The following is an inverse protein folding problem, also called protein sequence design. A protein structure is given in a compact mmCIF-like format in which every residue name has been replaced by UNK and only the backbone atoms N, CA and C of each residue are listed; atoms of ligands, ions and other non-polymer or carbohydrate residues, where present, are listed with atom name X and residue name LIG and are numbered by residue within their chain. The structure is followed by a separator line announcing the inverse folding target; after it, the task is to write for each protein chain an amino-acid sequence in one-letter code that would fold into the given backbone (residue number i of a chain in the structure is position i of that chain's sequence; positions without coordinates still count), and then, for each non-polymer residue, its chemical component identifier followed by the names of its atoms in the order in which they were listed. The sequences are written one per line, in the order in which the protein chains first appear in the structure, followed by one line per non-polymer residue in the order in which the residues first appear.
data_IF_415396098082
#
_entry.id   IF_415396098082
#
_cell.length_a   1.000
_cell.length_b   1.000
_cell.length_c   1.000
_cell.angle_alpha   90.00
_cell.angle_beta   90.00
_cell.angle_gamma   90.00
#
_symmetry.space_group_name_H-M   'P 1'
#
loop_
_entity.id
_entity.type
_entity.pdbx_description
1 polymer ?
#
# COMPACT_ATOMS: atom_id res chain seq x y z
N UNK A 1 12.43 0.61 5.40
CA UNK A 1 11.73 1.91 6.94
C UNK A 1 10.43 2.37 6.65
N UNK A 2 10.59 3.17 5.85
CA UNK A 2 8.83 3.70 5.81
C UNK A 2 7.80 3.27 5.83
N UNK A 3 7.79 1.98 4.70
CA UNK A 3 6.52 1.15 4.76
C UNK A 3 6.39 0.20 5.92
N UNK A 4 7.59 -0.06 6.53
CA UNK A 4 7.51 -1.05 7.63
C UNK A 4 6.98 -0.56 8.86
N UNK A 5 7.31 0.52 8.82
CA UNK A 5 6.68 1.17 10.32
C UNK A 5 5.20 1.82 9.88
N UNK A 6 4.56 2.02 8.67
CA UNK A 6 3.44 2.25 7.84
C UNK A 6 2.14 1.54 8.87
N UNK A 7 2.24 0.15 8.49
CA UNK A 7 1.24 -0.69 9.23
C UNK A 7 0.95 -0.01 10.73
N UNK A 8 2.07 0.26 11.80
CA UNK A 8 2.00 -0.17 13.21
C UNK A 8 1.28 1.44 13.21
N UNK A 9 2.10 2.70 12.43
CA UNK A 9 1.41 4.16 12.52
C UNK A 9 0.03 4.12 12.20
N UNK A 10 -0.39 3.48 10.78
CA UNK A 10 -2.02 3.56 10.90
C UNK A 10 -2.27 3.09 11.68
N UNK A 11 -2.25 1.83 12.48
CA UNK A 11 -3.33 1.35 13.88
C UNK A 11 -3.07 2.29 14.49
N UNK A 12 -2.34 3.27 15.22
CA UNK A 12 -2.88 4.49 15.99
C UNK A 12 -3.73 5.76 15.47
N UNK A 13 -3.87 6.00 14.21
CA UNK A 13 -4.99 6.46 13.38
C UNK A 13 -6.56 5.83 13.60
N UNK A 14 -6.29 4.85 13.64
CA UNK A 14 -7.86 4.17 13.57
C UNK A 14 -8.77 4.97 14.92
N UNK A 15 -9.99 4.32 14.75
CA UNK A 15 -10.39 4.59 16.03
C UNK A 15 -10.09 3.64 17.36
N UNK A 16 -10.33 4.29 18.73
CA UNK A 16 -10.39 3.53 19.47
C UNK A 16 -11.56 2.00 19.15
N UNK A 17 -11.08 0.92 19.81
CA UNK A 17 -11.76 -0.60 18.79
C UNK A 17 -12.05 -0.67 17.80
N UNK A 18 -11.45 -0.05 16.71
CA UNK A 18 -11.94 -0.79 15.46
C UNK A 18 -11.24 -2.32 15.25
N UNK A 19 -12.00 -3.18 14.68
CA UNK A 19 -13.06 -3.90 15.06
C UNK A 19 -12.57 -5.30 16.23
N UNK A 20 -13.56 -5.65 16.91
CA UNK A 20 -14.90 -5.71 16.47
C UNK A 20 -15.98 -4.98 16.67
N UNK A 21 -15.90 -3.61 17.47
CA UNK A 21 -16.88 -3.21 17.83
C UNK A 21 -17.38 -2.03 16.53
N UNK A 22 -18.48 -1.59 16.21
CA UNK A 22 -18.83 -0.95 15.48
C UNK A 22 -18.30 0.39 15.65
N UNK A 23 -17.05 1.29 14.34
CA UNK A 23 -17.16 2.53 15.11
C UNK A 23 -17.49 3.31 15.25
N UNK A 24 -17.30 3.99 16.80
CA UNK A 24 -18.00 5.48 17.61
C UNK A 24 -18.41 6.33 16.28
N UNK A 25 -19.44 6.62 16.12
CA UNK A 25 -20.29 8.30 15.75
C UNK A 25 -19.48 8.47 14.41
N UNK A 26 -19.67 7.69 13.55
CA UNK A 26 -18.56 8.60 12.00
C UNK A 26 -16.61 8.29 12.23
N UNK A 27 -17.12 7.30 12.71
CA UNK A 27 -15.18 6.97 12.34
C UNK A 27 -14.60 5.71 11.20
N UNK A 28 -14.86 6.72 10.16
CA UNK A 28 -14.83 5.72 9.21
C UNK A 28 -13.24 5.93 8.77
N UNK A 29 -12.69 4.68 7.77
CA UNK A 29 -11.34 4.08 7.64
C UNK A 29 -10.61 5.13 6.71
N UNK A 30 -11.80 5.97 6.22
CA UNK A 30 -11.49 6.55 5.31
C UNK A 30 -10.80 7.94 5.32
N UNK A 31 -11.41 8.47 7.17
CA UNK A 31 -10.49 9.57 8.01
C UNK A 31 -9.04 9.60 7.67
N UNK A 32 -8.39 8.45 8.03
CA UNK A 32 -6.44 8.24 8.20
C UNK A 32 -6.71 8.65 6.49
N UNK A 33 -7.54 7.93 5.58
CA UNK A 33 -6.95 7.82 4.19
C UNK A 33 -6.90 9.33 3.45
N UNK A 34 -7.45 9.98 4.33
CA UNK A 34 -7.52 11.64 3.67
C UNK A 34 -6.30 12.39 4.45
N UNK A 35 -5.31 11.79 5.76
CA UNK A 35 -4.49 12.34 6.42
C UNK A 35 -3.19 11.73 5.59
N UNK A 36 -3.57 10.43 4.97
CA UNK A 36 -2.49 9.83 4.07
C UNK A 36 -2.31 10.91 2.79
N UNK A 37 -3.49 11.24 2.07
CA UNK A 37 -3.26 11.68 0.68
C UNK A 37 -3.05 13.33 1.27
N UNK A 38 -3.27 14.19 2.12
CA UNK A 38 -2.68 15.06 2.30
C UNK A 38 -1.42 14.99 2.97
N UNK A 39 -0.61 14.40 3.50
CA UNK A 39 1.11 14.07 3.73
C UNK A 39 1.61 13.77 1.97
N UNK A 40 1.06 13.33 0.76
CA UNK A 40 1.40 12.61 -0.18
C UNK A 40 1.30 13.89 -0.86
N UNK A 41 0.35 14.88 -0.33
CA UNK A 41 0.37 16.38 -1.30
C UNK A 41 1.15 17.00 -1.12
N UNK A 42 1.82 17.48 0.51
CA UNK A 42 2.68 17.94 0.70
C UNK A 42 4.32 17.54 0.44
N UNK A 43 4.50 16.50 0.63
CA UNK A 43 5.76 15.59 0.41
C UNK A 43 6.01 15.50 -0.95
N UNK A 44 4.99 15.19 -2.17
CA UNK A 44 5.43 15.14 -3.43
C UNK A 44 5.20 16.63 -4.00
N UNK A 45 4.62 17.51 -3.34
CA UNK A 45 4.92 18.57 -4.03
C UNK A 45 5.95 19.75 -3.51
N UNK A 46 6.28 19.69 -1.92
CA UNK A 46 6.90 20.55 -1.80
C UNK A 46 8.29 19.69 -1.84
N UNK A 47 8.35 18.51 -1.77
CA UNK A 47 9.47 17.84 -1.78
C UNK A 47 10.04 17.36 -2.64
N UNK A 48 9.58 17.51 -4.20
CA UNK A 48 9.48 17.94 -5.35
C UNK A 48 10.20 19.36 -5.53
N UNK A 49 9.49 19.64 -5.08
CA UNK A 49 10.31 21.53 -5.93
C UNK A 49 11.78 21.66 -5.09
N UNK A 50 11.59 21.24 -3.77
CA UNK A 50 13.26 21.82 -2.95
C UNK A 50 13.90 20.90 -3.81
N UNK A 51 13.67 19.50 -3.87
CA UNK A 51 14.72 18.45 -4.84
C UNK A 51 14.90 19.27 -6.29
N UNK A 52 13.70 19.67 -7.14
CA UNK A 52 14.04 20.09 -8.21
C UNK A 52 14.97 21.58 -8.19
N UNK A 53 15.22 22.25 -7.40
CA UNK A 53 16.30 23.59 -7.06
C UNK A 53 17.15 23.17 -6.43
N UNK A 54 17.55 22.34 -5.65
CA UNK A 54 18.84 21.47 -5.45
C UNK A 54 19.73 20.58 -6.60
N UNK A 55 18.95 20.17 -7.55
CA UNK A 55 19.04 19.56 -8.63
C UNK A 55 19.95 20.88 -9.48
N UNK A 56 18.97 21.83 -9.34
CA UNK A 56 19.20 23.14 -11.23
C UNK A 56 18.55 22.52 -12.11
N UNK A 57 17.39 22.22 -11.73
CA UNK A 57 16.74 21.19 -13.13
C UNK A 57 15.52 23.15 -12.78
N UNK A 58 14.26 23.00 -14.04
CA UNK A 58 13.90 24.11 -14.75
C UNK A 58 12.08 23.28 -13.92
N UNK A 59 11.84 24.69 -13.64
CA UNK A 59 10.36 24.22 -13.27
C UNK A 59 9.57 24.85 -14.44
N UNK A 60 10.32 24.57 -16.00
CA UNK A 60 9.58 24.05 -17.02
C UNK A 60 9.07 23.09 -17.49
N UNK A 61 7.69 22.40 -17.44
CA UNK A 61 7.26 20.97 -17.68
C UNK A 61 6.48 21.22 -19.31
N UNK A 62 6.68 22.33 -20.04
CA UNK A 62 6.32 22.24 -21.39
C UNK A 62 7.59 21.66 -22.31
N UNK A 63 7.20 21.92 -23.61
CA UNK A 63 8.29 20.71 -24.18
C UNK A 63 8.72 19.57 -23.86
N UNK A 64 9.93 19.37 -23.98
CA UNK A 64 10.39 18.42 -23.85
C UNK A 64 10.55 17.27 -22.33
N UNK A 65 9.89 18.34 -21.41
CA UNK A 65 9.66 17.83 -20.02
C UNK A 65 7.88 17.58 -19.86
N UNK A 66 6.92 17.67 -21.05
CA UNK A 66 5.63 17.09 -20.94
C UNK A 66 5.73 15.48 -20.72
N UNK A 67 6.49 15.24 -20.90
CA UNK A 67 6.71 13.64 -20.20
C UNK A 67 6.52 13.32 -18.75
N UNK A 68 7.50 14.29 -18.25
CA UNK A 68 7.29 14.54 -16.68
C UNK A 68 6.13 14.82 -16.56
N UNK A 69 5.32 15.63 -16.72
CA UNK A 69 4.58 15.85 -16.00
C UNK A 69 3.49 14.59 -16.45
N UNK A 70 3.16 14.45 -17.84
CA UNK A 70 2.18 13.47 -18.21
C UNK A 70 2.42 11.60 -16.65
N UNK A 71 3.76 11.28 -17.26
CA UNK A 71 3.61 10.16 -16.68
C UNK A 71 3.90 10.26 -15.44
N UNK A 72 4.29 10.71 -14.76
CA UNK A 72 4.51 11.64 -13.13
C UNK A 72 3.45 11.22 -12.67
N UNK A 73 2.20 12.26 -13.54
CA UNK A 73 0.76 12.10 -12.65
C UNK A 73 0.36 11.05 -13.37
N UNK A 74 0.12 10.06 -14.27
CA UNK A 74 -0.37 8.74 -14.55
C UNK A 74 -0.07 7.96 -13.30
N UNK A 75 1.55 7.44 -13.01
CA UNK A 75 2.58 7.22 -11.79
C UNK A 75 1.58 7.52 -10.58
N UNK A 76 1.12 9.01 -10.17
CA UNK A 76 1.07 8.80 -9.38
C UNK A 76 -0.11 8.74 -9.04
N UNK A 77 -1.37 8.86 -9.78
CA UNK A 77 -2.87 8.12 -9.99
C UNK A 77 -2.74 6.64 -9.59
N UNK A 78 -1.95 5.94 -10.21
CA UNK A 78 -1.44 4.30 -10.05
C UNK A 78 -1.09 4.03 -8.79
N UNK A 79 -0.63 4.80 -7.83
CA UNK A 79 0.11 5.13 -6.65
C UNK A 79 -1.22 4.86 -5.96
N UNK A 80 -1.76 6.49 -5.81
CA UNK A 80 -3.16 6.81 -5.12
C UNK A 80 -4.28 5.57 -5.07
N UNK A 81 -4.21 4.92 -6.14
CA UNK A 81 -5.12 3.96 -6.64
C UNK A 81 -4.93 2.80 -5.75
N UNK A 82 -3.60 2.24 -5.79
CA UNK A 82 -3.19 1.68 -5.07
C UNK A 82 -3.36 1.56 -3.41
N UNK A 83 -3.30 2.97 -2.91
CA UNK A 83 -3.06 2.98 -1.38
C UNK A 83 -4.61 3.08 -1.25
N UNK A 84 -5.59 3.59 -2.02
CA UNK A 84 -7.16 3.46 -2.17
C UNK A 84 -7.37 1.50 -2.00
N UNK A 85 -7.26 0.72 -2.61
CA UNK A 85 -7.10 -0.73 -2.71
C UNK A 85 -6.52 -1.32 -1.53
N UNK A 86 -5.49 -0.92 -0.95
CA UNK A 86 -4.86 -1.14 0.24
C UNK A 86 -6.22 -0.91 1.64
N UNK A 87 -6.27 0.54 1.57
CA UNK A 87 -7.30 0.96 2.16
C UNK A 87 -8.61 0.40 2.50
N UNK A 88 -9.38 0.12 1.46
CA UNK A 88 -10.53 -0.65 1.55
C UNK A 88 -9.91 -2.26 1.77
N UNK A 89 -9.00 -2.72 1.05
CA UNK A 89 -8.90 -4.18 1.77
C UNK A 89 -8.61 -4.51 3.50
N UNK A 90 -8.36 -3.36 3.82
CA UNK A 90 -7.62 -3.57 5.20
C UNK A 90 -9.57 -3.05 5.89
N UNK A 91 -10.25 -2.39 4.96
CA UNK A 91 -11.61 -2.15 5.99
C UNK A 91 -12.59 -2.96 5.91
N UNK A 92 -12.45 -3.98 4.27
CA UNK A 92 -13.36 -4.98 4.22
C UNK A 92 -13.37 -6.37 4.94
N UNK A 93 -11.94 -6.25 5.29
CA UNK A 93 -11.66 -7.67 6.87
C UNK A 93 -12.19 -7.48 8.19
N UNK A 94 -13.70 -8.06 8.30
CA UNK A 94 -14.31 -7.74 9.39
C UNK A 94 -13.41 -8.94 10.68
N UNK A 95 -12.24 -8.22 10.77
CA UNK A 95 -11.14 -8.63 11.88
C UNK A 95 -10.01 -7.73 12.25
N UNK A 96 -9.39 -8.22 13.37
CA UNK A 96 -8.48 -6.99 13.51
C UNK A 96 -7.28 -6.88 12.07
N UNK A 97 -6.74 -5.79 12.34
CA UNK A 97 -6.21 -5.50 11.11
C UNK A 97 -4.78 -6.22 11.35
N UNK A 98 -5.21 -7.19 9.93
CA UNK A 98 -3.75 -7.34 9.36
C UNK A 98 -2.90 -6.95 8.30
N UNK A 99 -2.41 -6.01 8.65
CA UNK A 99 -1.54 -5.08 8.10
C UNK A 99 -0.04 -5.99 7.52
N UNK A 100 0.24 -6.72 8.66
CA UNK A 100 0.94 -7.67 8.74
C UNK A 100 0.66 -8.96 7.41
N UNK A 101 -0.28 -9.49 7.31
CA UNK A 101 -0.54 -10.12 6.08
C UNK A 101 -0.87 -9.37 4.68
N UNK A 102 -1.50 -8.23 4.94
CA UNK A 102 -1.65 -7.38 3.57
C UNK A 102 -0.73 -6.54 3.25
N UNK A 103 0.83 -6.80 3.80
CA UNK A 103 1.96 -5.76 3.39
C UNK A 103 2.98 -6.88 2.91
N UNK A 104 2.95 -8.37 2.79
CA UNK A 104 3.74 -8.75 2.17
C UNK A 104 3.37 -9.16 1.38
N UNK A 105 1.63 -9.49 0.82
CA UNK A 105 1.49 -9.81 0.10
C UNK A 105 1.00 -8.48 -1.64
N UNK A 106 1.04 -7.54 -0.90
CA UNK A 106 1.01 -6.25 -2.02
C UNK A 106 2.64 -6.21 -2.45
N UNK A 107 3.00 -5.86 -1.54
CA UNK A 107 4.41 -5.44 -2.00
C UNK A 107 5.12 -6.46 -2.84
N UNK A 108 5.60 -7.81 -2.19
CA UNK A 108 5.81 -9.24 -3.17
C UNK A 108 4.98 -9.15 -4.39
N UNK A 109 3.69 -9.06 -4.33
CA UNK A 109 3.07 -9.01 -5.79
C UNK A 109 3.33 -8.07 -6.74
N UNK A 110 3.67 -6.51 -6.16
CA UNK A 110 4.32 -5.38 -6.87
C UNK A 110 5.17 -5.87 -7.59
N UNK A 111 6.36 -6.95 -6.83
CA UNK A 111 7.58 -6.61 -6.84
C UNK A 111 7.67 -8.08 -8.31
N UNK A 112 6.65 -8.82 -8.05
CA UNK A 112 6.44 -9.85 -8.94
C UNK A 112 6.31 -9.51 -10.28
N UNK A 113 5.52 -8.56 -10.34
CA UNK A 113 4.37 -8.21 -11.42
C UNK A 113 5.45 -6.94 -12.48
N UNK A 114 6.44 -6.31 -11.62
CA UNK A 114 7.79 -5.28 -12.13
C UNK A 114 8.97 -6.22 -12.83
N UNK A 115 9.05 -7.31 -12.11
CA UNK A 115 10.00 -8.74 -12.80
C UNK A 115 9.51 -9.43 -14.35
N UNK A 116 8.58 -10.05 -14.13
CA UNK A 116 7.11 -10.40 -14.69
C UNK A 116 7.45 -9.08 -16.91
N UNK A 117 7.01 -7.85 -15.73
CA UNK A 117 7.08 -6.83 -17.10
C UNK A 117 8.77 -6.30 -17.88
N UNK A 118 9.36 -6.64 -17.27
CA UNK A 118 10.55 -6.48 -17.66
C UNK A 118 11.61 -7.40 -18.33
N UNK A 119 10.90 -8.91 -17.74
CA UNK A 119 10.99 -10.24 -18.82
C UNK A 119 10.26 -10.14 -19.74
N UNK A 120 9.28 -9.62 -19.96
CA UNK A 120 8.46 -9.61 -21.31
C UNK A 120 9.04 -8.35 -21.93
N UNK A 121 8.85 -6.86 -21.61
CA UNK A 121 9.83 -6.29 -22.11
C UNK A 121 11.16 -6.42 -22.76
N UNK A 122 12.36 -6.81 -22.21
CA UNK A 122 13.51 -7.42 -22.87
C UNK A 122 13.60 -8.52 -23.61
N UNK A 123 12.29 -9.70 -23.58
CA UNK A 123 12.05 -10.89 -24.01
C UNK A 123 13.73 -11.46 -23.36
N UNK A 124 14.49 -11.92 -22.39
CA UNK A 124 14.73 -12.61 -21.60
C UNK A 124 14.74 -12.76 -20.50
N UNK A 125 14.33 -14.07 -20.02
CA UNK A 125 14.24 -13.96 -19.02
C UNK A 125 15.65 -15.09 -18.62
N UNK A 126 16.24 -14.05 -17.58
CA UNK A 126 17.28 -14.58 -16.76
C UNK A 126 16.38 -15.99 -15.72
N UNK A 127 17.36 -17.18 -15.54
CA UNK A 127 16.78 -17.62 -14.81
C UNK A 127 17.05 -17.56 -13.56
N UNK A 128 18.09 -16.99 -13.13
CA UNK A 128 18.11 -16.26 -11.79
C UNK A 128 17.23 -15.00 -11.22
N UNK A 129 16.45 -14.37 -12.62
CA UNK A 129 15.03 -13.38 -12.36
C UNK A 129 14.00 -14.29 -11.81
N UNK A 130 14.12 -15.26 -13.06
CA UNK A 130 12.69 -16.37 -12.69
C UNK A 130 12.76 -16.94 -11.08
N UNK A 131 14.14 -17.46 -10.59
CA UNK A 131 13.67 -17.91 -9.39
C UNK A 131 13.90 -16.93 -8.22
N UNK A 132 14.01 -15.60 -8.68
CA UNK A 132 14.03 -14.83 -7.51
C UNK A 132 12.34 -14.70 -7.48
N UNK A 133 11.85 -14.14 -8.71
CA UNK A 133 10.10 -13.98 -8.55
C UNK A 133 9.73 -15.28 -7.43
N UNK A 134 10.12 -16.62 -8.09
CA UNK A 134 9.66 -18.03 -7.48
C UNK A 134 9.95 -17.86 -6.45
N UNK A 135 10.85 -17.26 -5.38
CA UNK A 135 11.09 -17.24 -4.37
C UNK A 135 10.54 -16.11 -3.55
N UNK A 136 10.05 -15.11 -4.35
CA UNK A 136 9.22 -13.38 -3.44
C UNK A 136 8.03 -14.47 -3.37
N UNK A 137 7.44 -14.92 -4.22
CA UNK A 137 6.39 -15.40 -4.06
C UNK A 137 6.33 -16.99 -3.27
N UNK A 138 6.76 -17.71 -3.14
CA UNK A 138 7.21 -18.23 -1.49
C UNK A 138 7.25 -17.48 -0.68
N UNK A 139 8.13 -16.50 -0.27
CA UNK A 139 8.41 -15.94 0.98
C UNK A 139 6.92 -15.02 1.54
N UNK A 140 6.49 -14.47 0.13
CA UNK A 140 5.11 -14.18 0.38
C UNK A 140 4.29 -14.88 1.55
N UNK A 141 3.73 -16.27 1.01
CA UNK A 141 3.41 -17.32 1.59
C UNK A 141 3.76 -17.50 2.53
N UNK A 142 4.88 -18.08 3.01
CA UNK A 142 5.59 -18.03 4.55
C UNK A 142 5.53 -16.67 5.65
N UNK A 143 5.65 -15.74 5.15
CA UNK A 143 5.39 -14.59 5.60
C UNK A 143 4.06 -14.59 5.90
N UNK A 144 3.20 -14.67 4.96
CA UNK A 144 1.72 -14.27 5.33
C UNK A 144 0.77 -15.63 6.17
N UNK A 145 1.69 -17.27 5.86
CA UNK A 145 1.24 -18.40 6.36
C UNK A 145 1.84 -18.14 8.03
N UNK A 146 2.45 -17.63 8.37
CA UNK A 146 3.11 -17.60 9.80
C UNK A 146 3.21 -16.76 10.42
N UNK A 147 3.25 -15.45 9.74
CA UNK A 147 2.81 -13.92 10.72
C UNK A 147 1.41 -14.61 11.92
N UNK A 148 2.14 -14.11 13.19
CA UNK A 148 1.28 -14.53 13.98
C UNK A 148 -0.17 -13.73 13.99
N UNK A 149 -1.35 -14.80 14.22
CA UNK A 149 -2.98 -14.21 14.00
C UNK A 149 -2.63 -14.18 15.56
N UNK A 150 -3.26 -12.76 15.84
CA UNK A 150 -3.59 -12.54 17.27
C UNK A 150 -4.86 -13.66 17.17
N UNK A 151 -5.24 -13.84 19.02
CA UNK A 151 -6.09 -15.03 19.25
C UNK A 151 -7.30 -14.83 18.39
N UNK A 152 -7.52 -15.99 17.27
CA UNK A 152 -8.74 -16.50 16.47
C UNK A 152 -9.96 -16.03 17.56
N UNK A 153 -11.11 -15.41 17.02
CA UNK A 153 -12.20 -15.57 17.95
C UNK A 153 -13.35 -16.43 17.22
N UNK A 154 -13.64 -17.76 18.14
CA UNK A 154 -14.50 -18.44 17.81
C UNK A 154 -15.95 -17.38 17.97
N UNK A 155 -16.91 -18.21 16.30
CA UNK A 155 -17.75 -17.37 16.62
C UNK A 155 -19.10 -17.41 17.20
N UNK A 156 -19.20 -16.09 17.33
CA UNK A 156 -20.06 -15.26 18.30
C UNK A 156 -21.67 -16.00 17.95
N UNK A 157 -22.19 -17.01 18.71
CA UNK A 157 -23.33 -17.51 18.72
C UNK A 157 -24.40 -16.31 18.82
N UNK A 158 -25.48 -16.17 17.58
CA UNK A 158 -26.19 -15.33 17.48
C UNK A 158 -27.54 -15.19 18.40
N UNK A 159 -27.67 -14.58 19.49
CA UNK A 159 -28.84 -14.73 20.52
C UNK A 159 -30.17 -14.79 20.10
N UNK A 160 -30.91 -15.05 20.02
CA UNK A 160 -32.31 -14.33 18.86
C UNK A 160 -32.62 -13.28 19.94
N UNK A 161 -33.37 -12.38 19.16
CA UNK A 161 -33.49 -11.25 19.95
C UNK A 161 -34.81 -11.32 20.59
N UNK A 162 -34.68 -10.50 22.13
CA UNK A 162 -36.30 -10.80 22.92
C UNK A 162 -36.58 -9.61 23.10
#
# INVERSE_FOLDING_TARGET
MCWGLYGPTLQHSRAPGSPPTPPPDGWSPFKPYVGIGLAYLVLAIVGGLIMMKVKGDTFSFTGDHQNALTWGFGAGCLGALGALSLTSAMSTFTGKPIPELVMPIVFGGAVTIVGVQAAIGQGDLNPLMGLGIVLTGVGIVLVAGNTPHGPGHKPVETDPAG
#
